data_IF_379844039975
#
_entry.id   IF_379844039975
#
_cell.length_a   1.000
_cell.length_b   1.000
_cell.length_c   1.000
_cell.angle_alpha   90.00
_cell.angle_beta   90.00
_cell.angle_gamma   90.00
#
_symmetry.space_group_name_H-M   'P 1'
#
loop_
_entity.id
_entity.type
_entity.pdbx_description
1 polymer ?
#
# COMPACT_ATOMS: atom_id res chain seq x y z
N UNK A 1 -11.21 -9.33 19.90
CA UNK A 1 -12.66 -8.40 19.35
C UNK A 1 -13.08 -9.26 18.08
N UNK A 2 -14.51 -9.67 17.60
CA UNK A 2 -15.13 -10.39 16.81
C UNK A 2 -15.01 -9.48 15.53
N UNK A 3 -13.82 -9.82 14.53
CA UNK A 3 -13.99 -9.23 12.74
C UNK A 3 -14.84 -10.57 12.37
N UNK A 4 -15.91 -9.32 11.61
CA UNK A 4 -16.94 -10.47 10.63
C UNK A 4 -16.36 -9.25 9.32
N UNK A 5 -16.14 -10.30 8.42
CA UNK A 5 -15.85 -9.70 7.01
C UNK A 5 -17.10 -10.18 6.12
N UNK A 6 -17.44 -9.43 5.09
CA UNK A 6 -19.10 -9.65 4.32
C UNK A 6 -18.40 -10.91 3.67
N UNK A 7 -19.07 -12.46 3.95
CA UNK A 7 -19.35 -13.30 2.93
C UNK A 7 -19.05 -14.56 4.17
N UNK A 8 -20.33 -14.97 4.34
CA UNK A 8 -20.50 -16.38 5.60
C UNK A 8 -19.15 -17.23 5.59
N UNK A 9 -18.15 -16.96 6.25
CA UNK A 9 -17.31 -17.10 6.66
C UNK A 9 -17.16 -16.87 8.00
N UNK A 10 -17.30 -17.80 9.55
CA UNK A 10 -16.86 -17.16 10.65
C UNK A 10 -16.10 -17.83 11.19
N UNK A 11 -14.25 -16.73 11.27
CA UNK A 11 -13.29 -17.43 11.70
C UNK A 11 -13.44 -17.35 13.12
N UNK A 12 -12.27 -18.21 13.89
CA UNK A 12 -12.44 -18.61 15.07
C UNK A 12 -11.70 -17.28 15.54
N UNK A 13 -12.40 -17.27 17.41
CA UNK A 13 -11.79 -15.34 17.85
C UNK A 13 -10.26 -15.79 18.11
N UNK A 14 -9.48 -15.20 17.75
CA UNK A 14 -8.37 -14.42 17.54
C UNK A 14 -7.91 -13.25 18.74
N UNK A 15 -7.05 -13.86 19.60
CA UNK A 15 -6.39 -12.62 20.47
C UNK A 15 -5.16 -11.74 19.19
N UNK A 16 -4.82 -10.88 19.72
CA UNK A 16 -3.86 -10.14 18.54
C UNK A 16 -3.61 -9.04 19.94
N UNK A 17 -1.78 -8.68 19.66
CA UNK A 17 -1.33 -7.87 20.35
C UNK A 17 -2.09 -6.15 19.54
N UNK A 18 -2.40 -5.18 20.26
CA UNK A 18 -2.51 -4.24 19.57
C UNK A 18 -0.79 -2.88 19.81
N UNK A 19 -0.72 -2.29 18.66
CA UNK A 19 0.27 -1.65 18.04
C UNK A 19 -0.13 -0.03 18.16
N UNK A 20 0.60 0.84 18.59
CA UNK A 20 0.05 2.20 17.94
C UNK A 20 1.55 2.69 17.33
N UNK A 21 1.47 3.10 16.19
CA UNK A 21 2.60 3.48 15.45
C UNK A 21 1.87 4.97 15.05
N UNK A 22 3.09 5.75 15.02
CA UNK A 22 3.15 6.92 14.31
C UNK A 22 3.86 6.93 12.97
N UNK A 23 3.13 7.14 11.80
CA UNK A 23 3.56 6.99 10.71
C UNK A 23 4.08 8.57 10.06
N UNK A 24 5.28 8.82 9.16
CA UNK A 24 5.50 9.97 9.00
C UNK A 24 6.06 10.03 7.42
N UNK A 25 5.63 11.14 6.71
CA UNK A 25 6.18 11.71 5.85
C UNK A 25 7.70 12.03 5.41
N UNK A 26 8.47 11.49 4.48
CA UNK A 26 9.79 12.04 4.86
C UNK A 26 10.56 13.32 4.95
N UNK A 27 9.89 14.04 4.71
CA UNK A 27 9.84 15.38 5.03
C UNK A 27 9.32 16.30 6.09
N UNK A 28 8.71 14.71 6.89
CA UNK A 28 8.15 15.34 7.63
C UNK A 28 6.55 16.53 7.99
N UNK A 29 6.11 16.48 7.15
CA UNK A 29 4.99 17.48 6.93
C UNK A 29 3.87 16.83 7.07
N UNK A 30 3.48 15.45 7.01
CA UNK A 30 2.57 14.84 7.43
C UNK A 30 3.07 13.50 8.82
N UNK A 31 2.37 13.32 9.73
CA UNK A 31 2.04 12.27 10.29
C UNK A 31 0.69 11.67 10.37
N UNK A 32 0.51 10.58 11.03
CA UNK A 32 -0.83 9.98 11.28
C UNK A 32 -0.23 8.71 12.35
N UNK A 33 -0.80 8.63 13.57
CA UNK A 33 -0.87 7.93 14.33
C UNK A 33 -2.27 6.61 14.03
N UNK A 34 -1.90 5.58 13.92
CA UNK A 34 -2.17 4.14 13.38
C UNK A 34 -2.37 3.24 14.80
N UNK A 35 -3.49 2.22 15.05
CA UNK A 35 -3.42 1.07 16.01
C UNK A 35 -3.81 0.30 14.56
N UNK A 36 -2.67 -0.96 15.02
CA UNK A 36 -2.47 -1.63 13.73
C UNK A 36 -2.84 -3.47 15.30
N UNK A 37 -3.04 -4.48 14.47
CA UNK A 37 -3.06 -5.71 14.84
C UNK A 37 -1.83 -6.41 14.37
N UNK A 38 -1.20 -7.60 15.41
CA UNK A 38 -0.44 -8.21 15.27
C UNK A 38 -0.91 -9.00 14.24
N UNK A 39 -0.73 -9.78 13.19
CA UNK A 39 -0.68 -10.98 12.32
C UNK A 39 0.79 -11.51 12.02
N UNK A 40 0.29 -13.40 12.42
CA UNK A 40 1.54 -14.11 11.60
C UNK A 40 2.00 -13.87 10.42
N UNK A 41 0.58 -13.80 9.48
CA UNK A 41 0.69 -13.41 7.80
C UNK A 41 -0.26 -12.22 7.50
N UNK A 42 -0.13 -11.18 7.28
CA UNK A 42 -1.01 -10.10 6.87
C UNK A 42 -1.56 -10.27 5.77
N UNK A 43 -0.51 -10.27 4.57
CA UNK A 43 -1.27 -10.73 3.42
C UNK A 43 -0.27 -11.98 2.64
N UNK A 44 -0.77 -12.17 1.01
CA UNK A 44 0.18 -12.99 0.04
C UNK A 44 1.53 -12.16 -0.08
N UNK A 45 2.80 -12.46 -0.59
CA UNK A 45 3.62 -11.16 -1.17
C UNK A 45 3.30 -10.80 -2.33
N UNK A 46 3.22 -9.15 -2.58
CA UNK A 46 3.23 -7.92 -3.23
C UNK A 46 4.01 -8.16 -4.33
N UNK A 47 3.43 -8.01 -5.82
CA UNK A 47 4.55 -8.82 -6.39
C UNK A 47 4.81 -6.98 -7.09
N UNK A 48 6.49 -7.52 -7.54
CA UNK A 48 7.63 -6.50 -7.85
C UNK A 48 6.74 -5.88 -9.52
N UNK A 49 7.24 -4.07 -9.41
CA UNK A 49 7.17 -3.57 -10.97
C UNK A 49 8.76 -4.39 -11.32
N UNK A 50 8.73 -4.81 -12.45
CA UNK A 50 9.53 -5.56 -13.26
C UNK A 50 9.89 -4.67 -14.63
N UNK A 51 8.74 -4.36 -15.31
CA UNK A 51 8.57 -3.49 -16.26
C UNK A 51 9.82 -2.44 -16.75
N UNK A 52 10.62 -2.53 -17.72
CA UNK A 52 11.79 -1.49 -17.64
C UNK A 52 11.21 -0.09 -18.25
N UNK A 53 10.11 -0.25 -19.24
CA UNK A 53 8.80 0.52 -19.69
C UNK A 53 8.53 1.55 -18.65
N UNK A 54 7.78 1.19 -18.10
CA UNK A 54 7.05 1.76 -16.54
C UNK A 54 8.39 2.50 -15.55
N UNK A 55 9.97 1.87 -15.08
CA UNK A 55 10.71 1.75 -14.56
C UNK A 55 11.72 3.27 -15.49
N UNK A 56 11.92 3.17 -16.39
CA UNK A 56 12.42 4.36 -17.48
C UNK A 56 11.39 5.66 -17.58
N UNK A 57 10.18 5.06 -17.46
CA UNK A 57 8.85 6.55 -17.72
C UNK A 57 9.18 7.30 -16.04
N UNK A 58 8.64 6.26 -14.93
CA UNK A 58 9.37 6.71 -13.45
C UNK A 58 10.26 7.76 -13.49
N UNK A 59 11.88 7.54 -14.09
CA UNK A 59 12.72 8.24 -13.52
C UNK A 59 13.03 9.35 -14.45
N UNK A 60 12.01 9.14 -15.98
CA UNK A 60 12.10 10.63 -16.72
C UNK A 60 11.33 11.21 -16.45
N UNK A 61 10.16 11.19 -15.21
CA UNK A 61 9.31 11.72 -14.43
C UNK A 61 9.96 12.34 -13.13
N UNK A 62 11.09 12.07 -13.00
CA UNK A 62 11.65 11.94 -11.63
C UNK A 62 11.18 11.38 -10.22
N UNK A 63 10.48 10.14 -10.21
CA UNK A 63 9.28 9.59 -9.85
C UNK A 63 10.83 7.97 -9.44
N UNK A 64 11.01 8.16 -7.94
CA UNK A 64 11.93 7.32 -8.10
C UNK A 64 11.26 5.88 -6.83
N UNK A 65 10.95 5.28 -7.88
CA UNK A 65 10.45 3.76 -6.95
C UNK A 65 11.50 3.16 -5.86
N UNK A 66 11.03 3.16 -5.00
CA UNK A 66 11.77 3.20 -3.28
C UNK A 66 11.65 1.42 -3.45
N UNK A 67 10.98 0.40 -3.93
CA UNK A 67 10.80 -0.83 -3.62
C UNK A 67 11.21 -1.47 -4.57
N UNK A 68 12.68 -1.32 -4.65
CA UNK A 68 13.61 -2.08 -5.30
C UNK A 68 13.69 -3.62 -5.21
N UNK A 69 13.16 -4.69 -3.74
CA UNK A 69 13.76 -5.06 -3.70
C UNK A 69 14.13 -6.68 -4.60
N UNK A 70 15.23 -7.42 -4.39
CA UNK A 70 15.24 -8.27 -5.31
C UNK A 70 14.13 -9.35 -6.08
N UNK A 71 13.54 -9.55 -4.79
CA UNK A 71 12.65 -10.79 -4.12
C UNK A 71 10.88 -10.10 -4.04
N UNK A 72 9.94 -10.78 -4.06
CA UNK A 72 8.60 -10.86 -3.26
C UNK A 72 8.45 -10.27 -2.10
N UNK A 73 7.95 -8.86 -1.83
CA UNK A 73 7.99 -8.76 -0.14
C UNK A 73 6.91 -9.32 0.16
N UNK A 74 7.59 -9.12 1.25
CA UNK A 74 6.27 -9.45 2.93
C UNK A 74 5.61 -8.30 3.08
N UNK A 75 4.04 -8.10 3.53
CA UNK A 75 3.71 -7.01 3.91
C UNK A 75 4.12 -6.49 4.96
N UNK A 76 4.65 -5.69 5.75
CA UNK A 76 4.83 -5.16 7.11
C UNK A 76 3.80 -4.77 7.67
N UNK A 77 3.27 -4.00 6.91
CA UNK A 77 1.74 -3.15 7.37
C UNK A 77 0.72 -2.67 6.35
N UNK A 78 -0.46 -3.28 6.82
CA UNK A 78 -1.67 -3.22 6.22
C UNK A 78 -2.60 -2.36 7.36
N UNK A 79 -2.78 -1.07 5.95
CA UNK A 79 -3.76 0.08 6.28
C UNK A 79 -4.90 0.05 6.37
N UNK A 80 -6.00 -0.09 6.73
CA UNK A 80 -7.94 -0.44 6.54
C UNK A 80 -8.20 1.19 5.55
N UNK A 81 -9.23 0.69 5.24
CA UNK A 81 -9.63 1.71 4.29
C UNK A 81 -10.42 3.17 5.26
N UNK A 82 -10.54 2.85 6.53
CA UNK A 82 -10.46 3.25 7.76
C UNK A 82 -9.53 4.87 7.98
N UNK A 83 -8.34 4.68 7.16
CA UNK A 83 -7.33 5.52 7.10
C UNK A 83 -7.41 6.03 5.51
N UNK A 84 -7.69 5.30 4.72
CA UNK A 84 -7.17 5.64 3.33
C UNK A 84 -7.64 7.29 2.70
N UNK A 85 -8.20 7.92 3.06
CA UNK A 85 -8.88 9.24 3.08
C UNK A 85 -8.16 10.25 3.74
N UNK A 86 -6.89 9.60 5.05
CA UNK A 86 -6.55 10.42 5.19
C UNK A 86 -4.93 10.52 4.31
N UNK A 87 -4.84 9.75 3.95
CA UNK A 87 -3.62 9.28 3.40
C UNK A 87 -3.51 9.94 1.58
N UNK A 88 -4.62 9.54 1.12
CA UNK A 88 -5.15 9.77 -0.56
C UNK A 88 -4.75 11.21 -0.71
N UNK A 89 -4.22 11.93 -1.46
CA UNK A 89 -4.74 13.25 -1.93
C UNK A 89 -5.55 12.91 -3.20
N UNK A 90 -5.75 14.34 -3.49
CA UNK A 90 -6.53 14.44 -5.38
C UNK A 90 -5.26 14.57 -6.09
N UNK A 91 -5.85 13.92 -7.24
CA UNK A 91 -5.15 13.83 -8.05
C UNK A 91 -4.36 12.62 -8.44
N UNK A 92 -4.17 11.92 -9.81
CA UNK A 92 -3.32 11.35 -10.40
C UNK A 92 -2.62 11.51 -11.49
N UNK A 93 -1.25 10.49 -12.13
CA UNK A 93 -0.87 10.67 -12.96
C UNK A 93 -0.65 9.38 -13.58
N UNK A 94 -1.91 9.40 -14.95
CA UNK A 94 -1.26 8.21 -16.08
C UNK A 94 -0.31 7.86 -16.99
N UNK A 95 0.43 7.12 -16.58
CA UNK A 95 1.81 6.78 -16.90
C UNK A 95 1.52 6.20 -18.26
N UNK A 96 2.37 6.38 -19.65
CA UNK A 96 2.12 5.76 -21.12
C UNK A 96 2.30 3.81 -21.09
N UNK A 97 1.83 3.54 -20.08
CA UNK A 97 1.50 1.99 -19.86
C UNK A 97 0.61 2.05 -19.43
N UNK A 98 -0.40 3.03 -19.42
CA UNK A 98 -1.79 2.82 -18.83
C UNK A 98 -1.85 2.42 -17.38
N UNK A 99 -0.92 2.32 -16.63
CA UNK A 99 -0.85 2.45 -15.25
C UNK A 99 -1.05 3.84 -14.49
N UNK A 100 -1.95 4.20 -13.52
CA UNK A 100 -1.94 5.07 -12.44
C UNK A 100 -0.97 5.28 -11.51
N UNK A 101 -0.36 6.29 -11.17
CA UNK A 101 0.19 6.57 -9.53
C UNK A 101 -0.98 7.41 -9.12
N UNK A 102 -1.63 7.43 -8.07
CA UNK A 102 -2.37 8.12 -6.97
C UNK A 102 -1.11 8.90 -6.15
N UNK A 103 -1.46 10.25 -5.99
CA UNK A 103 -0.53 11.29 -4.98
C UNK A 103 -1.17 10.62 -3.35
N UNK A 104 -0.54 10.75 -2.59
CA UNK A 104 -0.56 10.01 -1.25
C UNK A 104 0.08 11.27 -0.69
N UNK A 105 -0.29 11.44 1.19
CA UNK A 105 0.59 12.61 1.56
C UNK A 105 2.25 11.64 1.99
N UNK A 106 2.49 10.38 1.61
CA UNK A 106 3.24 9.72 1.71
C UNK A 106 4.32 9.46 0.43
N UNK A 107 3.93 9.69 -0.85
CA UNK A 107 4.34 10.35 -1.46
C UNK A 107 3.43 9.82 -2.71
N UNK A 108 4.23 8.68 -3.95
CA UNK A 108 2.91 8.20 -4.89
C UNK A 108 2.94 6.41 -4.57
N UNK A 109 1.45 6.01 -4.82
CA UNK A 109 1.34 4.54 -4.84
C UNK A 109 0.73 4.32 -6.36
N UNK A 110 0.96 3.03 -6.55
CA UNK A 110 0.21 2.62 -7.85
C UNK A 110 -1.35 2.13 -7.73
N UNK A 111 -2.21 3.22 -8.37
CA UNK A 111 -3.90 2.09 -8.39
C UNK A 111 -3.60 1.14 -9.64
N UNK A 112 -3.75 -0.26 -8.91
CA UNK A 112 -3.62 -1.56 -9.24
C UNK A 112 -5.23 -1.60 -9.44
N UNK A 113 -5.93 -1.28 -10.36
CA UNK A 113 -6.79 -2.04 -10.47
C UNK A 113 -6.80 -3.45 -10.88
N UNK A 114 -7.90 -4.33 -10.40
CA UNK A 114 -7.38 -5.82 -10.87
C UNK A 114 -8.01 -6.57 -12.28
N UNK A 115 -7.50 -5.85 -13.00
CA UNK A 115 -7.63 -6.22 -14.94
C UNK A 115 -6.58 -6.21 -15.22
N UNK A 116 -5.86 -7.76 -15.62
CA UNK A 116 -5.16 -8.12 -16.56
C UNK A 116 -3.94 -7.74 -17.02
N UNK A 117 -2.99 -7.73 -16.01
CA UNK A 117 -1.76 -7.67 -16.74
C UNK A 117 -0.86 -8.12 -15.63
N UNK A 118 -1.11 -9.93 -15.52
CA UNK A 118 -0.12 -10.53 -15.07
C UNK A 118 -0.40 -12.02 -16.17
#
# INVERSE_FOLDING_TARGET
>A
MQHQLFGVRETQNQSHDVYELLICSLDESFSLRVELFSEKKICGKVPKISNPFVINELNRRGIILSDLAYEDCEIDLLLGANVAGLLFMGGSIELESGLFLLRTRLGFCFDWEAGNIW
#
